data_IF_327538845471
#
_entry.id   IF_327538845471
#
_cell.length_a   1.000
_cell.length_b   1.000
_cell.length_c   1.000
_cell.angle_alpha   90.00
_cell.angle_beta   90.00
_cell.angle_gamma   90.00
#
_symmetry.space_group_name_H-M   'P 1'
#
loop_
_entity.id
_entity.type
_entity.pdbx_description
1 polymer ?
#
# COMPACT_ATOMS: atom_id res chain seq x y z
N UNK A 1 -15.54 9.55 14.40
CA UNK A 1 -15.33 8.05 14.03
C UNK A 1 -14.06 7.22 13.47
N UNK A 2 -13.67 6.16 13.48
CA UNK A 2 -12.29 5.97 13.67
C UNK A 2 -12.16 5.25 12.23
N UNK A 3 -10.43 5.58 11.90
CA UNK A 3 -10.32 5.00 10.51
C UNK A 3 -10.83 3.31 10.50
N UNK A 4 -10.72 2.84 9.24
CA UNK A 4 -10.92 1.21 9.25
C UNK A 4 -9.53 1.16 8.44
N UNK A 5 -8.64 -0.30 9.36
CA UNK A 5 -7.59 -0.88 8.56
C UNK A 5 -7.98 -1.87 7.29
N UNK A 6 -7.50 -1.74 6.36
CA UNK A 6 -7.92 -3.31 5.32
C UNK A 6 -7.40 -4.03 5.25
N UNK A 7 -7.65 -5.45 5.14
CA UNK A 7 -7.12 -6.88 4.57
C UNK A 7 -6.42 -7.37 3.94
N UNK A 8 -4.94 -7.81 4.02
CA UNK A 8 -4.65 -8.01 2.59
C UNK A 8 -5.13 -8.34 1.24
N UNK A 9 -6.09 -9.23 1.50
CA UNK A 9 -6.99 -9.80 0.52
C UNK A 9 -7.81 -8.22 0.28
N UNK A 10 -8.62 -6.83 0.80
CA UNK A 10 -8.61 -6.24 0.42
C UNK A 10 -8.15 -5.42 -0.41
N UNK A 11 -6.88 -4.76 0.27
CA UNK A 11 -5.54 -4.13 -0.66
C UNK A 11 -5.41 -4.55 -1.89
N UNK A 12 -5.41 -5.95 -2.19
CA UNK A 12 -4.96 -6.47 -3.28
C UNK A 12 -6.15 -7.24 -4.36
N UNK A 13 -7.34 -6.58 -3.63
CA UNK A 13 -8.51 -6.20 -4.60
C UNK A 13 -8.53 -5.25 -4.95
N UNK A 14 -8.18 -3.93 -4.20
CA UNK A 14 -8.23 -2.83 -5.13
C UNK A 14 -7.38 -2.43 -5.71
N UNK A 15 -5.99 -3.14 -6.10
CA UNK A 15 -4.81 -2.83 -7.24
C UNK A 15 -5.51 -3.61 -8.20
N UNK A 16 -6.84 -4.64 -8.12
CA UNK A 16 -7.07 -5.27 -9.33
C UNK A 16 -8.44 -4.02 -10.33
N UNK A 17 -8.59 -2.88 -9.56
CA UNK A 17 -9.49 -2.47 -9.26
C UNK A 17 -8.74 -1.20 -10.85
N UNK A 18 -9.89 -0.32 -11.80
CA UNK A 18 -9.08 0.62 -12.24
C UNK A 18 -9.27 1.98 -11.41
N UNK A 19 -8.24 3.22 -11.92
CA UNK A 19 -8.28 4.08 -10.78
C UNK A 19 -9.78 4.72 -10.56
N UNK A 20 -10.64 4.97 -11.92
CA UNK A 20 -11.97 5.31 -11.31
C UNK A 20 -12.56 4.84 -10.26
N UNK A 21 -12.42 3.13 -10.34
CA UNK A 21 -13.53 2.42 -9.76
C UNK A 21 -13.03 2.52 -8.18
N UNK A 22 -11.40 2.52 -8.29
CA UNK A 22 -10.81 2.75 -6.82
C UNK A 22 -11.57 3.76 -5.74
N UNK A 23 -10.97 4.92 -6.88
CA UNK A 23 -12.26 6.11 -6.70
C UNK A 23 -13.10 5.95 -5.80
N UNK A 24 -14.12 5.35 -6.17
CA UNK A 24 -15.42 5.31 -5.98
C UNK A 24 -15.62 4.02 -4.58
N UNK A 25 -14.64 3.34 -4.60
CA UNK A 25 -14.96 1.96 -4.12
C UNK A 25 -14.18 2.78 -2.57
N UNK A 26 -13.13 3.60 -2.33
CA UNK A 26 -12.66 4.08 -1.64
C UNK A 26 -13.56 4.63 -0.24
N UNK A 27 -14.20 5.67 -1.01
CA UNK A 27 -15.54 6.50 -0.61
C UNK A 27 -16.30 5.79 -0.08
N UNK A 28 -16.77 4.75 -0.05
CA UNK A 28 -17.51 3.70 0.79
C UNK A 28 -16.87 3.54 1.97
N UNK A 29 -15.65 3.32 2.15
CA UNK A 29 -15.14 2.99 3.48
C UNK A 29 -14.87 4.54 4.04
N UNK A 30 -15.66 5.41 3.60
CA UNK A 30 -15.17 6.76 3.99
C UNK A 30 -13.82 7.68 4.03
N UNK A 31 -12.98 6.91 3.40
CA UNK A 31 -11.98 7.84 3.49
C UNK A 31 -12.11 8.82 2.12
N UNK A 32 -10.99 10.56 2.73
CA UNK A 32 -11.45 11.17 1.91
C UNK A 32 -10.10 11.86 1.26
N UNK A 33 -10.21 12.24 -0.02
CA UNK A 33 -9.13 12.77 -1.18
C UNK A 33 -8.24 13.68 -0.06
N UNK A 34 -6.95 13.53 -0.13
CA UNK A 34 -6.25 14.15 0.51
C UNK A 34 -5.42 14.52 -0.33
N UNK A 35 -5.06 14.38 -1.71
CA UNK A 35 -3.54 14.30 -2.59
C UNK A 35 -3.78 13.82 -4.13
N UNK A 36 -3.30 14.51 -4.96
CA UNK A 36 -3.21 13.79 -6.49
C UNK A 36 -2.05 14.39 -6.72
N UNK A 37 -0.77 13.30 -7.02
CA UNK A 37 0.52 13.65 -7.40
C UNK A 37 0.65 12.97 -9.02
N UNK A 38 1.09 13.66 -9.80
CA UNK A 38 1.10 13.34 -11.00
C UNK A 38 2.61 13.99 -11.82
N UNK A 39 3.32 12.56 -11.71
CA UNK A 39 4.54 12.68 -12.38
C UNK A 39 4.69 12.33 -14.22
N UNK A 40 5.90 12.13 -14.89
CA UNK A 40 5.90 11.89 -16.53
C UNK A 40 5.96 10.21 -15.92
N UNK A 41 6.27 9.46 -14.81
CA UNK A 41 6.33 8.20 -14.46
C UNK A 41 5.17 7.63 -14.18
N UNK A 42 4.38 8.33 -13.20
CA UNK A 42 3.48 7.95 -12.78
C UNK A 42 2.50 8.91 -12.10
N UNK A 43 0.83 8.21 -12.04
CA UNK A 43 -0.19 8.86 -11.55
C UNK A 43 -0.28 8.31 -9.82
N UNK A 44 -0.41 9.63 -8.79
CA UNK A 44 -0.75 8.93 -7.64
C UNK A 44 -2.19 9.57 -6.93
N UNK A 45 -2.79 8.98 -6.60
CA UNK A 45 -4.24 9.70 -5.76
C UNK A 45 -3.98 8.86 -4.35
N UNK A 46 -4.10 9.84 -3.43
CA UNK A 46 -4.00 9.27 -1.62
C UNK A 46 -5.25 9.99 -0.83
N UNK A 47 -5.78 9.08 -0.33
CA UNK A 47 -6.77 9.29 0.71
C UNK A 47 -6.36 8.96 1.97
N UNK A 48 -7.36 9.70 3.08
CA UNK A 48 -7.08 9.84 4.73
C UNK A 48 -8.00 8.96 5.15
N UNK A 49 -7.99 8.14 6.08
CA UNK A 49 -9.14 7.26 6.79
C UNK A 49 -9.67 8.80 7.68
N UNK A 50 -10.87 8.53 8.30
CA UNK A 50 -11.17 8.93 9.33
C UNK A 50 -10.81 9.15 10.43
N UNK A 51 -10.30 10.78 11.01
CA UNK A 51 -9.16 11.05 12.11
C UNK A 51 -7.90 10.36 11.77
N UNK A 52 -7.65 10.30 10.40
CA UNK A 52 -5.89 10.74 10.12
C UNK A 52 -5.17 9.39 10.58
N UNK A 53 -5.43 8.44 10.86
CA UNK A 53 -4.88 7.60 11.65
C UNK A 53 -3.91 6.35 10.04
N UNK A 54 -4.71 6.47 9.39
CA UNK A 54 -4.55 5.77 8.19
C UNK A 54 -4.58 6.26 7.14
N UNK A 55 -3.44 6.36 5.96
CA UNK A 55 -3.74 6.79 4.51
C UNK A 55 -3.38 5.46 3.29
N UNK A 56 -4.34 5.53 2.13
CA UNK A 56 -4.17 4.91 1.32
C UNK A 56 -3.81 5.59 0.07
N UNK A 57 -2.93 4.89 -1.05
CA UNK A 57 -2.56 5.41 -2.31
C UNK A 57 -3.13 4.48 -3.39
N UNK A 58 -3.21 4.59 -4.46
CA UNK A 58 -2.91 4.03 -5.55
C UNK A 58 -2.00 5.01 -6.77
N UNK A 59 -1.67 3.50 -7.18
CA UNK A 59 -0.10 4.32 -7.92
C UNK A 59 -0.59 3.68 -9.37
N UNK A 60 -0.65 4.94 -10.61
CA UNK A 60 -0.89 3.75 -11.91
C UNK A 60 0.45 4.43 -12.54
N UNK A 61 1.29 3.24 -13.14
CA UNK A 61 2.23 3.56 -13.91
C UNK A 61 2.14 3.79 -15.25
N UNK A 62 2.89 4.85 -15.95
CA UNK A 62 2.55 5.17 -17.29
C UNK A 62 3.49 4.12 -18.21
N UNK A 63 4.52 3.76 -17.85
CA UNK A 63 4.86 2.82 -18.74
C UNK A 63 5.51 1.21 -18.86
N UNK A 64 4.81 0.93 -17.43
CA UNK A 64 5.53 -0.15 -16.68
C UNK A 64 4.40 -0.69 -15.71
N UNK A 65 3.36 -1.21 -16.16
CA UNK A 65 1.75 -1.60 -14.93
C UNK A 65 1.74 -2.70 -14.10
N UNK A 66 3.50 -3.44 -14.41
CA UNK A 66 3.77 -4.56 -13.32
C UNK A 66 3.94 -3.15 -11.95
N UNK A 67 4.34 -2.49 -12.19
CA UNK A 67 4.41 -1.67 -10.79
C UNK A 67 3.22 -0.79 -10.37
N UNK A 68 2.13 -1.28 -10.79
CA UNK A 68 0.96 -0.67 -10.12
C UNK A 68 0.68 -1.17 -9.26
N UNK A 69 0.41 -0.47 -8.14
CA UNK A 69 0.37 -0.84 -6.55
C UNK A 69 -0.25 -0.19 -5.83
N UNK A 70 -1.00 -0.96 -4.72
CA UNK A 70 -1.97 0.15 -3.51
C UNK A 70 -0.67 0.15 -1.92
N UNK A 71 -0.62 1.61 -2.24
CA UNK A 71 0.26 2.10 -0.98
C UNK A 71 -0.81 2.00 0.26
N UNK A 72 -0.41 1.49 1.20
CA UNK A 72 -1.30 1.15 2.64
C UNK A 72 -0.42 1.32 3.60
N UNK A 73 -0.64 2.90 4.94
CA UNK A 73 0.45 3.45 5.82
C UNK A 73 -0.57 2.29 6.71
N UNK A 74 0.35 2.15 7.67
CA UNK A 74 -0.18 1.48 9.19
C UNK A 74 0.25 2.46 10.08
N UNK A 75 -0.45 2.57 11.16
CA UNK A 75 -0.61 3.40 12.40
C UNK A 75 0.72 3.14 12.72
N UNK A 76 1.14 2.08 12.70
CA UNK A 76 2.32 1.76 14.23
C UNK A 76 2.83 0.31 13.44
N UNK A 77 4.18 0.05 14.24
CA UNK A 77 4.83 -0.73 13.90
C UNK A 77 3.88 -1.97 13.92
N UNK A 78 3.45 -2.44 15.64
CA UNK A 78 2.37 -3.42 15.84
C UNK A 78 1.55 -4.31 14.46
N UNK A 79 0.94 -2.76 13.84
CA UNK A 79 -0.19 -3.44 12.79
C UNK A 79 1.03 -4.00 11.48
N UNK A 80 2.10 -2.98 11.48
CA UNK A 80 2.74 -3.87 10.48
C UNK A 80 3.38 -5.06 10.36
N UNK A 81 3.83 -5.76 11.72
CA UNK A 81 4.20 -7.20 11.98
C UNK A 81 2.98 -8.12 12.15
N UNK A 82 1.74 -7.47 12.20
CA UNK A 82 0.49 -8.60 11.97
C UNK A 82 0.46 -8.73 10.80
N UNK A 83 0.92 -7.73 9.78
CA UNK A 83 0.65 -8.15 7.99
C UNK A 83 1.49 -9.14 8.04
N UNK A 84 2.58 -9.05 8.26
CA UNK A 84 3.94 -10.16 7.95
C UNK A 84 3.74 -11.28 8.55
N UNK A 85 2.92 -11.53 9.54
CA UNK A 85 2.51 -12.72 9.88
C UNK A 85 1.37 -13.43 9.53
N UNK A 86 0.55 -12.45 8.90
CA UNK A 86 -0.69 -12.93 8.20
C UNK A 86 -0.24 -13.39 6.78
N UNK A 87 0.83 -12.53 5.96
CA UNK A 87 1.43 -13.04 4.83
C UNK A 87 2.06 -14.42 5.09
N UNK A 88 2.90 -14.25 5.98
CA UNK A 88 3.58 -15.83 5.84
C UNK A 88 2.72 -17.19 6.13
N UNK A 89 1.81 -16.40 7.43
CA UNK A 89 0.45 -17.81 7.07
C UNK A 89 0.04 -17.97 6.24
N UNK A 90 -0.57 -16.85 5.27
CA UNK A 90 -0.72 -17.30 4.12
C UNK A 90 0.16 -17.96 2.89
N UNK A 91 1.43 -18.22 3.38
CA UNK A 91 2.34 -19.21 2.36
C UNK A 91 3.30 -17.88 1.67
N UNK A 92 3.11 -16.90 1.77
CA UNK A 92 4.32 -15.85 1.50
C UNK A 92 5.75 -16.11 1.87
N UNK A 93 6.64 -15.93 1.06
CA UNK A 93 7.72 -16.35 1.01
C UNK A 93 8.70 -14.89 1.02
N UNK A 94 9.41 -14.86 1.88
CA UNK A 94 10.67 -13.12 1.86
C UNK A 94 11.22 -13.95 0.59
N UNK A 95 11.62 -12.54 -0.41
CA UNK A 95 12.46 -12.96 -1.61
C UNK A 95 13.41 -11.99 -1.54
N UNK A 96 13.41 -10.74 -1.32
CA UNK A 96 14.41 -9.94 -1.79
C UNK A 96 14.26 -8.72 -0.55
N UNK A 97 15.45 -7.97 -0.66
CA UNK A 97 15.17 -6.79 0.30
C UNK A 97 16.48 -5.50 -0.26
N UNK A 98 15.96 -4.54 -0.36
CA UNK A 98 16.18 -3.46 -1.43
C UNK A 98 15.97 -1.72 -0.63
N UNK A 99 16.33 -0.70 -1.39
CA UNK A 99 15.75 0.54 -1.00
C UNK A 99 15.15 1.28 -1.66
N UNK A 100 13.76 1.94 -1.66
CA UNK A 100 13.18 2.73 -2.93
C UNK A 100 14.02 3.80 -2.98
N UNK A 101 13.76 4.64 -3.58
CA UNK A 101 14.78 6.26 -4.54
C UNK A 101 14.85 7.17 -2.91
N UNK A 102 13.88 7.25 -2.71
CA UNK A 102 13.14 7.86 -1.13
C UNK A 102 14.70 7.29 -0.35
N UNK A 103 14.90 6.50 -0.13
CA UNK A 103 16.02 6.08 0.65
C UNK A 103 15.55 4.78 2.04
N UNK A 104 13.91 4.82 1.98
CA UNK A 104 13.49 3.48 2.83
C UNK A 104 14.02 2.11 2.31
N UNK A 105 13.85 1.37 3.47
CA UNK A 105 14.55 0.00 3.33
C UNK A 105 13.11 -0.53 3.30
N UNK A 106 13.35 -1.26 1.94
CA UNK A 106 11.68 -2.44 1.66
C UNK A 106 12.15 -4.04 1.74
N UNK A 107 11.58 -5.25 2.14
CA UNK A 107 11.43 -6.26 1.96
C UNK A 107 10.18 -6.63 1.27
N UNK A 108 10.50 -7.88 0.46
CA UNK A 108 9.56 -8.34 -0.79
C UNK A 108 9.32 -10.12 -0.47
N UNK A 109 7.56 -9.96 -0.49
CA UNK A 109 7.09 -11.69 -0.06
C UNK A 109 6.54 -11.92 -1.14
N UNK A 110 6.81 -12.93 -1.80
CA UNK A 110 6.02 -13.63 -3.11
C UNK A 110 5.15 -15.14 -2.88
N UNK A 111 4.18 -14.93 -3.42
CA UNK A 111 3.17 -16.48 -3.86
C UNK A 111 2.50 -16.12 -5.15
N UNK A 112 3.24 -17.75 -5.55
CA UNK A 112 2.67 -17.79 -7.45
C UNK A 112 2.50 -16.90 -8.11
N UNK A 113 2.83 -15.48 -8.09
CA UNK A 113 2.91 -14.09 -8.44
C UNK A 113 2.96 -13.31 -8.10
N UNK A 114 2.04 -13.03 -7.20
CA UNK A 114 1.55 -11.90 -6.37
C UNK A 114 3.07 -11.65 -5.39
N UNK A 115 3.48 -10.27 -5.44
CA UNK A 115 4.38 -9.42 -4.89
C UNK A 115 3.72 -8.43 -3.73
N UNK A 116 3.87 -8.64 -2.57
CA UNK A 116 3.71 -8.02 -1.50
C UNK A 116 5.44 -7.37 -1.29
N UNK A 117 5.22 -5.95 -1.15
CA UNK A 117 6.41 -5.00 -0.16
C UNK A 117 6.29 -4.19 0.72
N UNK A 118 6.82 -4.55 1.82
CA UNK A 118 6.47 -3.88 3.28
C UNK A 118 8.02 -2.87 2.72
N UNK A 119 7.46 -1.89 3.48
CA UNK A 119 8.26 -0.63 3.55
C UNK A 119 8.45 -0.07 4.80
N UNK A 120 10.18 -0.11 5.04
CA UNK A 120 10.34 0.31 6.53
C UNK A 120 10.56 1.79 6.64
N UNK A 121 9.98 2.70 7.73
CA UNK A 121 10.46 4.09 7.89
C UNK A 121 11.83 4.06 7.80
N UNK A 122 12.28 5.70 7.35
CA UNK A 122 13.51 6.04 7.44
C UNK A 122 13.85 6.40 8.84
N UNK A 123 12.74 7.15 9.37
CA UNK A 123 12.91 7.75 10.67
C UNK A 123 11.65 7.03 11.63
N UNK A 124 11.92 7.07 12.96
CA UNK A 124 10.47 7.45 13.64
C UNK A 124 9.72 8.40 13.45
N UNK A 125 9.70 9.00 12.94
CA UNK A 125 8.13 10.31 12.38
C UNK A 125 7.46 9.33 11.21
N UNK A 126 8.11 8.59 10.42
CA UNK A 126 7.47 8.21 9.07
C UNK A 126 6.73 6.75 9.56
N UNK A 127 5.60 6.75 9.09
CA UNK A 127 4.72 5.34 8.82
C UNK A 127 5.37 4.06 8.38
N UNK A 128 4.96 3.03 8.89
CA UNK A 128 5.68 1.61 7.71
C UNK A 128 4.67 1.69 6.86
N UNK A 129 4.52 0.90 5.85
CA UNK A 129 3.86 0.80 4.70
C UNK A 129 4.07 -0.57 4.26
N UNK A 130 2.59 -0.77 3.68
CA UNK A 130 2.56 -2.04 2.43
C UNK A 130 2.70 -1.36 1.18
N UNK A 131 3.53 -1.81 0.01
CA UNK A 131 2.86 -2.06 -1.32
C UNK A 131 2.58 -2.93 -1.50
N UNK A 132 0.83 -3.23 -2.01
CA UNK A 132 0.30 -4.62 -3.02
C UNK A 132 0.58 -4.24 -4.52
N UNK A 133 1.21 -5.46 -5.22
CA UNK A 133 1.32 -5.29 -6.50
C UNK A 133 0.58 -5.71 -7.70
N UNK A 134 0.29 -6.09 -8.75
CA UNK A 134 -1.06 -5.98 -9.21
C UNK A 134 -0.82 -8.02 -9.96
#
# INVERSE_FOLDING_TARGET
MSGQAFKLEELARFNQLTMTAFKTEIKTHQYTFYDKTESPVFILFEYDSPGYIYKIGKFEYREDQSQDNIEFQFKDKKEHDAYIKTMLAAGYKQTEKGKIMTGEIYVDYFKNKAQIRMVYPKTSRDNYAILVFK
#
